data_IF_324927762688
#
_entry.id   IF_324927762688
#
_cell.length_a   1.000
_cell.length_b   1.000
_cell.length_c   1.000
_cell.angle_alpha   90.00
_cell.angle_beta   90.00
_cell.angle_gamma   90.00
#
_symmetry.space_group_name_H-M   'P 1'
#
loop_
_entity.id
_entity.type
_entity.pdbx_description
1 polymer ?
#
# COMPACT_ATOMS: atom_id res chain seq x y z
N UNK A 1 -11.91 1.29 17.01
CA UNK A 1 -11.43 2.22 15.47
C UNK A 1 -10.47 1.82 14.59
N UNK A 2 -11.20 1.60 13.40
CA UNK A 2 -10.48 1.19 12.38
C UNK A 2 -9.63 2.58 11.13
N UNK A 3 -8.55 2.02 10.29
CA UNK A 3 -7.81 2.55 9.62
C UNK A 3 -7.11 1.80 8.35
N UNK A 4 -7.84 2.24 7.05
CA UNK A 4 -7.69 1.33 6.24
C UNK A 4 -6.68 1.73 4.75
N UNK A 5 -6.17 3.24 5.15
CA UNK A 5 -5.63 3.69 4.24
C UNK A 5 -3.86 4.46 4.94
N UNK A 6 -2.86 3.72 5.05
CA UNK A 6 -1.72 3.91 5.79
C UNK A 6 -0.38 3.56 4.77
N UNK A 7 0.35 4.33 4.60
CA UNK A 7 1.72 3.97 4.25
C UNK A 7 2.51 3.40 4.98
N UNK A 8 3.42 2.88 5.21
CA UNK A 8 5.44 2.85 5.52
C UNK A 8 6.18 3.12 4.61
N UNK A 9 7.29 2.73 5.02
CA UNK A 9 8.29 2.42 4.03
C UNK A 9 8.54 2.02 2.90
N UNK A 10 7.24 1.30 2.64
CA UNK A 10 6.91 0.42 1.02
C UNK A 10 6.97 1.26 0.41
N UNK A 11 6.06 2.21 0.64
CA UNK A 11 6.12 3.86 -0.30
C UNK A 11 6.79 4.78 -0.26
N UNK A 12 7.57 4.88 -1.69
CA UNK A 12 8.94 5.87 -1.92
C UNK A 12 8.24 7.17 -1.18
N UNK A 13 6.95 7.70 -0.49
CA UNK A 13 7.02 9.06 -0.23
C UNK A 13 7.01 8.89 1.43
N UNK A 14 7.42 7.62 2.02
CA UNK A 14 6.92 7.70 3.57
C UNK A 14 8.17 6.79 3.83
N UNK A 15 8.65 7.18 5.20
CA UNK A 15 10.14 6.57 6.01
C UNK A 15 9.72 5.87 6.92
N UNK A 16 8.08 5.66 7.34
CA UNK A 16 7.68 5.30 8.63
C UNK A 16 7.81 3.94 9.00
N UNK A 17 8.02 2.69 9.70
CA UNK A 17 8.46 1.22 10.08
C UNK A 17 6.59 1.15 10.18
N UNK A 18 6.68 -0.48 9.53
CA UNK A 18 5.14 -1.31 9.87
C UNK A 18 5.25 -0.90 11.23
N UNK A 19 5.92 -1.68 12.22
CA UNK A 19 6.11 -2.06 13.57
C UNK A 19 5.71 -0.55 14.15
N UNK A 20 6.05 0.80 14.10
CA UNK A 20 6.00 1.68 14.44
C UNK A 20 4.27 2.05 14.33
N UNK A 21 3.85 2.04 13.25
CA UNK A 21 2.49 2.19 13.15
C UNK A 21 1.38 1.09 13.99
N UNK A 22 2.14 0.10 13.84
CA UNK A 22 1.72 -0.84 14.49
C UNK A 22 1.20 -0.82 16.11
N UNK A 23 2.72 -0.52 16.75
CA UNK A 23 2.56 0.07 18.05
C UNK A 23 1.54 1.18 18.25
N UNK A 24 1.64 2.28 17.45
CA UNK A 24 0.53 3.65 17.86
C UNK A 24 -0.58 3.25 17.85
N UNK A 25 -1.00 2.71 16.86
CA UNK A 25 -2.36 1.87 16.85
C UNK A 25 -3.12 1.21 17.89
N UNK A 26 -1.81 0.22 18.11
CA UNK A 26 -2.46 -0.27 19.46
C UNK A 26 -2.90 0.51 20.76
N UNK A 27 -1.32 1.39 20.52
CA UNK A 27 -1.48 2.52 22.49
C UNK A 27 -3.37 3.18 22.01
N UNK A 28 -3.25 3.85 20.93
CA UNK A 28 -4.31 4.45 20.40
C UNK A 28 -6.00 3.71 20.57
N UNK A 29 -5.65 2.60 21.02
CA UNK A 29 -7.00 1.45 20.93
C UNK A 29 -7.73 1.09 19.55
N UNK A 30 -6.79 1.13 18.61
CA UNK A 30 -7.09 -0.07 17.34
C UNK A 30 -7.66 -0.78 17.43
N UNK A 31 -8.11 -1.18 16.82
CA UNK A 31 -8.97 -2.32 16.40
C UNK A 31 -8.39 -3.25 15.06
N UNK A 32 -8.51 -3.02 13.86
CA UNK A 32 -7.89 -3.00 12.74
C UNK A 32 -7.17 -2.09 11.98
N UNK A 33 -6.12 -2.53 11.33
CA UNK A 33 -5.40 -1.34 10.29
C UNK A 33 -5.35 -2.60 9.21
N UNK A 34 -5.28 -1.60 7.85
CA UNK A 34 -4.95 -1.75 6.40
C UNK A 34 -3.99 -1.04 5.91
N UNK A 35 -2.32 -1.90 5.83
CA UNK A 35 -1.42 -0.68 4.98
C UNK A 35 -2.17 -0.93 3.37
N UNK A 36 -1.80 -0.09 3.01
CA UNK A 36 -1.87 0.20 1.50
C UNK A 36 -1.03 0.94 0.63
N UNK A 37 0.18 0.18 0.83
CA UNK A 37 1.23 1.11 0.07
C UNK A 37 1.18 0.93 -1.32
N UNK A 38 1.76 2.16 -1.88
CA UNK A 38 1.75 2.75 -3.56
C UNK A 38 2.41 1.74 -4.76
N UNK A 39 0.97 1.33 -5.00
CA UNK A 39 1.50 0.85 -6.54
C UNK A 39 1.34 2.05 -7.86
N UNK A 40 2.07 2.39 -8.77
CA UNK A 40 1.51 3.33 -9.56
C UNK A 40 2.37 2.65 -11.24
N UNK A 41 1.57 2.33 -12.07
CA UNK A 41 1.88 2.48 -13.40
C UNK A 41 2.27 3.32 -14.80
N UNK A 42 3.51 3.69 -14.55
CA UNK A 42 4.29 4.95 -15.42
C UNK A 42 3.84 6.54 -14.68
N UNK A 43 4.29 6.34 -13.14
CA UNK A 43 4.07 7.91 -12.49
C UNK A 43 5.06 8.84 -12.83
N UNK A 44 4.64 9.88 -13.19
CA UNK A 44 5.53 10.78 -14.33
C UNK A 44 6.32 11.92 -13.66
N UNK A 45 6.85 11.18 -12.53
CA UNK A 45 7.95 11.53 -11.49
C UNK A 45 9.35 11.11 -11.73
N UNK A 46 10.42 11.55 -11.92
CA UNK A 46 11.73 11.54 -12.41
C UNK A 46 12.19 10.61 -10.87
N UNK A 47 12.04 11.19 -10.00
CA UNK A 47 12.87 10.22 -8.30
C UNK A 47 12.03 9.54 -7.60
N UNK A 48 10.95 9.22 -8.20
CA UNK A 48 9.09 8.76 -7.31
C UNK A 48 8.72 7.92 -8.36
N UNK A 49 9.04 6.43 -8.09
CA UNK A 49 8.43 5.62 -9.24
C UNK A 49 7.53 4.59 -8.77
N UNK A 50 6.89 4.81 -7.30
CA UNK A 50 5.94 3.91 -6.55
C UNK A 50 6.00 2.39 -6.99
N UNK A 51 7.17 1.67 -7.10
CA UNK A 51 7.56 0.86 -7.72
C UNK A 51 7.36 -0.24 -6.28
N UNK A 52 6.44 -0.92 -5.81
CA UNK A 52 6.12 -1.67 -4.25
C UNK A 52 6.79 -2.82 -4.72
N UNK A 53 7.73 -3.21 -3.63
CA UNK A 53 8.68 -4.46 -3.47
C UNK A 53 7.63 -5.16 -2.90
N UNK A 54 7.01 -5.75 -3.73
CA UNK A 54 5.76 -6.85 -3.17
C UNK A 54 6.55 -7.95 -1.76
N UNK A 55 7.38 -8.38 -2.22
CA UNK A 55 7.79 -9.94 -1.33
C UNK A 55 9.16 -9.05 -0.82
N UNK A 56 9.35 -8.11 -0.54
CA UNK A 56 9.98 -7.32 0.93
C UNK A 56 8.88 -7.04 1.81
N UNK A 57 7.56 -6.32 0.87
CA UNK A 57 6.65 -5.89 2.00
C UNK A 57 5.68 -7.18 2.49
N UNK A 58 5.32 -8.52 1.95
CA UNK A 58 4.63 -9.32 2.19
C UNK A 58 5.74 -9.86 3.33
N UNK A 59 6.90 -10.29 3.16
CA UNK A 59 7.54 -10.38 4.20
C UNK A 59 7.75 -10.18 5.53
N UNK A 60 7.92 -8.77 5.28
CA UNK A 60 7.69 -7.73 6.93
C UNK A 60 6.06 -7.76 7.64
N UNK A 61 5.23 -7.52 6.57
CA UNK A 61 3.91 -7.51 7.36
C UNK A 61 3.43 -8.83 7.77
N UNK A 62 4.04 -10.22 7.07
CA UNK A 62 3.29 -11.33 7.63
C UNK A 62 4.76 -11.24 9.12
N UNK A 63 6.22 -11.09 9.30
CA UNK A 63 6.17 -11.07 10.48
C UNK A 63 6.01 -10.11 11.61
N UNK A 64 5.19 -9.17 11.14
CA UNK A 64 4.76 -8.20 11.90
C UNK A 64 3.39 -8.90 12.55
N UNK A 65 2.81 -9.37 11.42
CA UNK A 65 1.28 -10.32 11.77
C UNK A 65 1.58 -11.22 12.76
N UNK A 66 2.50 -12.00 12.77
CA UNK A 66 2.80 -12.72 13.90
C UNK A 66 3.45 -12.60 15.04
N UNK A 67 3.43 -11.32 15.60
CA UNK A 67 3.82 -10.97 17.09
C UNK A 67 2.83 -9.80 17.19
N UNK A 68 1.61 -9.04 16.57
CA UNK A 68 0.88 -8.57 17.18
C UNK A 68 -0.57 -8.73 16.36
N UNK A 69 -1.06 -9.80 15.57
CA UNK A 69 -1.81 -10.53 14.69
C UNK A 69 -2.83 -10.66 16.16
N UNK A 70 -2.77 -10.99 17.31
CA UNK A 70 -3.52 -11.84 18.57
C UNK A 70 -3.66 -9.96 18.85
N UNK A 71 -3.21 -9.36 18.82
CA UNK A 71 -3.49 -7.92 19.46
C UNK A 71 -4.36 -6.60 19.12
N UNK A 72 -4.06 -6.86 17.46
CA UNK A 72 -4.78 -5.67 16.39
C UNK A 72 -4.97 -6.56 15.60
N UNK A 73 -6.20 -6.24 14.47
CA UNK A 73 -6.10 -7.04 12.92
C UNK A 73 -5.54 -6.47 12.13
N UNK A 74 -4.91 -6.90 11.41
CA UNK A 74 -3.97 -6.27 10.18
C UNK A 74 -4.05 -6.84 8.93
N UNK A 75 -4.05 -6.25 8.40
CA UNK A 75 -4.28 -6.49 6.53
C UNK A 75 -3.36 -5.71 5.74
N UNK A 76 -3.31 -6.60 5.10
CA UNK A 76 -2.12 -6.33 3.66
C UNK A 76 -3.06 -5.68 2.72
N UNK A 77 -2.67 -4.40 2.24
CA UNK A 77 -3.46 -4.19 1.13
C UNK A 77 -2.14 -3.44 0.22
N UNK A 78 -2.53 -2.60 -1.14
CA UNK A 78 -2.30 -1.96 -1.59
C UNK A 78 -3.19 -0.61 -2.40
N UNK A 79 -2.60 0.28 -2.67
CA UNK A 79 -2.98 1.68 -3.43
C UNK A 79 -2.52 1.57 -4.64
N UNK A 80 -3.42 1.26 -5.36
CA UNK A 80 -3.28 1.18 -6.72
C UNK A 80 -3.38 2.56 -7.74
N UNK A 81 -2.58 3.44 -8.30
CA UNK A 81 -2.97 4.23 -8.95
C UNK A 81 -3.51 3.90 -10.30
N UNK A 82 -4.89 4.37 -10.63
CA UNK A 82 -5.37 4.51 -12.09
C UNK A 82 -5.19 5.41 -12.91
N UNK A 83 -4.84 5.07 -14.33
CA UNK A 83 -4.40 6.31 -14.93
C UNK A 83 -5.17 6.16 -16.26
N UNK A 84 -6.06 6.38 -17.17
CA UNK A 84 -6.62 6.15 -18.37
C UNK A 84 -5.45 5.83 -19.08
N UNK A 85 -6.10 4.57 -20.39
CA UNK A 85 -5.11 3.86 -20.96
C UNK A 85 -5.72 2.61 -21.26
N UNK A 86 -5.46 1.73 -21.86
CA UNK A 86 -6.01 0.09 -21.76
C UNK A 86 -4.54 -0.27 -21.54
N UNK A 87 -3.50 0.34 -21.73
CA UNK A 87 -2.47 -0.79 -20.91
C UNK A 87 -1.90 -0.39 -19.54
N UNK A 88 -2.46 1.11 -19.44
CA UNK A 88 -1.96 0.67 -17.68
C UNK A 88 -3.56 -0.14 -17.18
N UNK A 89 -4.31 -0.32 -17.55
CA UNK A 89 -5.84 -1.05 -16.78
C UNK A 89 -5.22 -2.56 -16.82
N UNK A 90 -4.29 -3.15 -18.03
CA UNK A 90 -3.70 -4.23 -18.33
C UNK A 90 -2.94 -4.41 -16.97
N UNK A 91 -2.21 -3.65 -17.16
CA UNK A 91 -0.81 -3.74 -16.32
C UNK A 91 -1.45 -4.27 -14.80
N UNK A 92 -2.30 -3.22 -14.47
CA UNK A 92 -3.34 -3.00 -13.13
C UNK A 92 -3.51 -4.71 -12.68
N UNK A 93 -4.79 -4.97 -13.82
CA UNK A 93 -5.31 -6.47 -13.59
C UNK A 93 -4.32 -7.11 -13.92
N UNK A 94 -2.98 -7.35 -14.99
CA UNK A 94 -1.84 -8.47 -14.23
C UNK A 94 -1.63 -8.10 -13.26
N UNK A 95 -0.93 -7.34 -12.39
CA UNK A 95 -0.76 -7.49 -10.99
C UNK A 95 -1.87 -7.48 -9.58
N UNK A 96 -2.78 -7.15 -9.83
CA UNK A 96 -3.53 -7.81 -9.05
C UNK A 96 -4.14 -9.27 -8.67
N UNK A 97 -3.91 -9.66 -10.13
CA UNK A 97 -3.76 -11.05 -10.03
C UNK A 97 -2.23 -12.12 -10.06
N UNK A 98 -1.47 -11.53 -9.64
CA UNK A 98 -0.24 -12.32 -9.68
C UNK A 98 0.32 -11.92 -8.46
N UNK A 99 -0.71 -10.95 -7.66
CA UNK A 99 0.18 -10.82 -6.48
C UNK A 99 -0.98 -10.39 -5.30
N UNK A 100 -1.23 -11.28 -3.89
CA UNK A 100 -2.64 -11.39 -3.19
C UNK A 100 -2.68 -9.97 -1.98
N UNK A 101 -3.54 -9.66 -1.65
CA UNK A 101 -3.66 -8.77 -1.11
C UNK A 101 -5.27 -8.82 -0.38
N UNK A 102 -5.70 -8.28 0.56
CA UNK A 102 -6.54 -8.85 1.73
C UNK A 102 -7.86 -7.09 0.82
N UNK A 103 -7.00 -6.05 0.54
CA UNK A 103 -7.77 -5.09 0.39
C UNK A 103 -7.03 -4.60 -1.05
N UNK A 104 -7.75 -3.98 -1.71
CA UNK A 104 -6.92 -2.84 -3.00
C UNK A 104 -7.61 -1.63 -2.74
N UNK A 105 -7.21 -0.81 -2.69
CA UNK A 105 -7.71 0.55 -3.27
C UNK A 105 -6.74 1.22 -4.25
N UNK A 106 -8.21 1.81 -5.22
CA UNK A 106 -8.18 2.14 -6.58
C UNK A 106 -8.22 3.69 -6.33
N UNK A 107 -6.75 4.58 -6.74
CA UNK A 107 -7.33 6.01 -6.56
C UNK A 107 -6.88 6.74 -7.83
N UNK A 108 -6.58 8.04 -8.04
CA UNK A 108 -6.40 8.76 -9.30
C UNK A 108 -5.43 9.46 -8.31
N UNK A 109 -4.33 9.80 -8.69
CA UNK A 109 -3.28 10.14 -8.57
C UNK A 109 -2.63 11.24 -9.65
N UNK A 110 -2.85 11.40 -10.77
CA UNK A 110 -2.64 11.95 -11.90
C UNK A 110 -3.60 11.54 -13.43
N UNK A 111 -3.58 12.86 -13.86
CA UNK A 111 -4.63 12.83 -15.49
C UNK A 111 -3.51 13.07 -16.54
N UNK A 112 -3.63 11.93 -17.41
CA UNK A 112 -2.73 12.20 -18.57
C UNK A 112 -0.93 12.42 -18.41
N UNK A 113 -0.49 11.87 -17.51
CA UNK A 113 0.74 11.88 -17.13
C UNK A 113 0.79 13.53 -16.20
N UNK A 114 0.26 13.63 -16.12
CA UNK A 114 0.39 14.75 -14.96
C UNK A 114 -0.29 14.74 -13.57
N UNK A 115 0.93 15.17 -12.50
CA UNK A 115 -0.05 15.25 -10.88
C UNK A 115 -1.07 16.10 -10.91
N UNK A 116 -2.39 15.14 -10.45
CA UNK A 116 -3.37 16.02 -9.52
C UNK A 116 -2.77 16.91 -8.22
N UNK A 117 -2.97 18.05 -8.25
CA UNK A 117 -2.79 19.31 -7.37
C UNK A 117 -3.28 18.44 -6.18
#
# INVERSE_FOLDING_TARGET
MFDYHIHSKFSDDSMEKIINIVEEAIKKGGIKICFTEHKEFNYPHKDIKFNLDYEGYKKEFERIKSIYGKKIGLYMGVEIGIQIGVKNIQEIIKYTKEHEFDFILASAHCLQGLKMY
#
